data_IF_182265167687
#
_entry.id   IF_182265167687
#
_cell.length_a   1.000
_cell.length_b   1.000
_cell.length_c   1.000
_cell.angle_alpha   90.00
_cell.angle_beta   90.00
_cell.angle_gamma   90.00
#
_symmetry.space_group_name_H-M   'P 1'
#
loop_
_entity.id
_entity.type
_entity.pdbx_description
1 polymer ?
2 non-polymer ?
3 non-polymer ?
4 water ?
#
# COMPACT_ATOMS: atom_id res chain seq x y z
N UNK A 5 14.43 -8.95 -25.29
CA UNK A 5 14.02 -8.81 -23.84
C UNK A 5 12.88 -7.82 -23.69
N UNK A 6 11.83 -8.25 -23.02
CA UNK A 6 10.68 -7.40 -22.85
C UNK A 6 10.45 -7.34 -21.34
N UNK A 7 10.33 -6.15 -20.77
CA UNK A 7 9.79 -5.99 -19.42
C UNK A 7 8.31 -6.23 -19.40
N UNK A 8 7.85 -6.94 -18.38
CA UNK A 8 6.48 -7.38 -18.28
C UNK A 8 5.68 -6.64 -17.22
N UNK A 9 6.23 -6.40 -16.02
CA UNK A 9 5.54 -5.67 -14.99
C UNK A 9 6.51 -5.33 -13.90
N UNK A 10 6.08 -4.43 -13.04
CA UNK A 10 6.90 -3.90 -11.96
C UNK A 10 6.24 -4.26 -10.65
N UNK A 11 7.06 -4.57 -9.63
CA UNK A 11 6.53 -4.99 -8.34
C UNK A 11 7.18 -4.13 -7.26
N UNK A 12 6.40 -3.23 -6.67
CA UNK A 12 6.91 -2.39 -5.56
C UNK A 12 7.23 -3.27 -4.36
N UNK A 13 8.27 -2.92 -3.63
CA UNK A 13 8.62 -3.61 -2.40
C UNK A 13 8.48 -2.62 -1.24
N UNK A 14 7.49 -2.88 -0.40
CA UNK A 14 7.30 -2.15 0.85
C UNK A 14 8.28 -2.57 1.84
N UNK A 15 8.61 -1.69 2.76
CA UNK A 15 9.54 -2.09 3.86
C UNK A 15 8.81 -2.23 5.21
N UNK A 16 9.34 -3.07 6.09
CA UNK A 16 8.72 -3.24 7.38
C UNK A 16 9.66 -3.83 8.38
N UNK A 17 9.59 -3.37 9.62
CA UNK A 17 10.31 -4.05 10.70
C UNK A 17 9.64 -5.38 11.02
N UNK A 18 8.32 -5.45 10.79
CA UNK A 18 7.51 -6.69 11.03
C UNK A 18 6.72 -7.04 9.77
N UNK A 19 7.25 -7.93 8.96
CA UNK A 19 6.65 -8.26 7.72
C UNK A 19 5.26 -8.90 7.89
N UNK A 20 5.15 -9.79 8.85
CA UNK A 20 3.93 -10.58 9.00
C UNK A 20 2.73 -9.71 9.33
N UNK A 21 2.92 -8.81 10.27
CA UNK A 21 1.85 -7.90 10.64
C UNK A 21 1.44 -6.97 9.54
N UNK A 22 2.42 -6.47 8.79
CA UNK A 22 2.13 -5.60 7.69
C UNK A 22 1.37 -6.32 6.59
N UNK A 23 1.77 -7.56 6.31
CA UNK A 23 1.06 -8.33 5.31
C UNK A 23 -0.36 -8.64 5.73
N UNK A 25 -2.31 -6.84 7.49
CA UNK A 25 -3.09 -5.60 7.15
C UNK A 25 -3.50 -5.53 5.69
N UNK A 26 -2.56 -5.74 4.77
CA UNK A 26 -2.83 -5.65 3.32
C UNK A 26 -3.84 -6.70 2.92
N UNK A 27 -3.77 -7.87 3.55
CA UNK A 27 -4.74 -8.90 3.28
C UNK A 27 -6.11 -8.69 3.94
N UNK A 28 -6.11 -8.62 5.25
CA UNK A 28 -7.39 -8.60 5.98
C UNK A 28 -8.13 -7.29 5.95
N UNK A 29 -7.37 -6.18 6.00
CA UNK A 29 -7.98 -4.83 5.96
C UNK A 29 -8.18 -4.42 4.54
N UNK A 30 -7.12 -4.44 3.73
CA UNK A 30 -7.24 -3.94 2.39
C UNK A 30 -7.76 -4.91 1.36
N UNK A 31 -7.87 -6.20 1.69
CA UNK A 31 -8.54 -7.13 0.77
C UNK A 31 -7.65 -7.67 -0.37
N UNK A 32 -6.34 -7.65 -0.18
CA UNK A 32 -5.34 -8.27 -1.10
C UNK A 32 -5.31 -9.78 -0.79
N UNK A 33 -4.94 -10.56 -1.78
CA UNK A 33 -4.75 -11.99 -1.64
C UNK A 33 -3.30 -12.31 -1.32
N UNK A 34 -3.08 -13.16 -0.32
CA UNK A 34 -1.73 -13.62 -0.03
C UNK A 34 -1.11 -14.33 -1.25
N UNK A 35 0.15 -14.04 -1.55
CA UNK A 35 0.95 -14.82 -2.46
C UNK A 35 1.90 -15.75 -1.74
N UNK A 36 2.62 -15.25 -0.71
CA UNK A 36 3.54 -16.08 0.08
C UNK A 36 3.97 -15.30 1.30
N UNK A 37 4.58 -15.97 2.28
CA UNK A 37 5.09 -15.28 3.47
C UNK A 37 6.18 -16.09 4.04
N UNK A 38 7.35 -15.48 4.09
CA UNK A 38 8.44 -15.97 4.90
C UNK A 38 8.71 -14.87 5.91
N UNK A 39 9.59 -15.17 6.86
CA UNK A 39 9.90 -14.26 7.95
C UNK A 39 10.34 -12.89 7.50
N UNK A 40 11.09 -12.83 6.40
CA UNK A 40 11.75 -11.63 5.94
C UNK A 40 11.17 -11.06 4.66
N UNK A 41 10.17 -11.72 4.07
CA UNK A 41 9.79 -11.50 2.67
C UNK A 41 8.39 -12.07 2.43
N UNK A 42 7.50 -11.21 2.03
CA UNK A 42 6.09 -11.51 1.84
C UNK A 42 5.61 -10.95 0.54
N UNK A 43 4.54 -11.51 0.03
CA UNK A 43 3.93 -11.04 -1.21
C UNK A 43 2.40 -11.09 -1.19
N UNK A 44 1.75 -10.07 -1.75
CA UNK A 44 0.29 -10.03 -1.89
C UNK A 44 -0.09 -9.54 -3.26
N UNK A 45 -1.33 -9.79 -3.67
CA UNK A 45 -1.87 -9.22 -4.90
C UNK A 45 -3.33 -9.05 -4.93
N UNK A 46 -3.76 -8.18 -5.81
CA UNK A 46 -5.17 -7.88 -6.02
C UNK A 46 -5.38 -7.51 -7.47
N UNK A 47 -6.26 -8.25 -8.10
CA UNK A 47 -6.48 -8.10 -9.55
C UNK A 47 -5.19 -8.31 -10.34
N UNK A 48 -4.32 -9.18 -9.86
CA UNK A 48 -3.10 -9.51 -10.52
C UNK A 48 -1.96 -8.54 -10.24
N UNK A 49 -2.26 -7.42 -9.58
CA UNK A 49 -1.25 -6.41 -9.29
C UNK A 49 -0.57 -6.85 -7.99
N UNK A 50 0.74 -7.05 -8.02
CA UNK A 50 1.49 -7.51 -6.86
C UNK A 50 2.25 -6.44 -6.11
N UNK A 51 2.45 -6.70 -4.80
CA UNK A 51 3.27 -5.89 -3.90
C UNK A 51 4.01 -6.87 -3.07
N UNK A 52 5.30 -6.62 -2.87
CA UNK A 52 6.08 -7.41 -1.94
C UNK A 52 6.35 -6.57 -0.71
N UNK A 53 6.76 -7.23 0.35
CA UNK A 53 7.00 -6.61 1.66
C UNK A 53 8.29 -7.27 2.13
N UNK A 54 9.33 -6.46 2.42
CA UNK A 54 10.62 -6.99 2.83
C UNK A 54 11.08 -6.38 4.17
N UNK A 55 11.70 -7.19 5.05
CA UNK A 55 12.11 -6.67 6.36
C UNK A 55 13.35 -5.78 6.29
N UNK A 56 13.39 -4.81 7.21
CA UNK A 56 14.51 -3.88 7.34
C UNK A 56 14.66 -3.67 8.87
N UNK A 57 15.79 -3.14 9.32
CA UNK A 57 16.06 -2.97 10.76
C UNK A 57 15.94 -1.50 11.22
N UNK A 58 15.64 -0.59 10.29
CA UNK A 58 15.58 0.86 10.58
C UNK A 58 14.23 1.42 10.09
N UNK A 59 13.44 1.93 11.03
CA UNK A 59 12.14 2.56 10.81
C UNK A 59 12.18 3.76 9.83
N UNK A 60 13.33 4.40 9.67
CA UNK A 60 13.43 5.51 8.69
C UNK A 60 13.16 4.97 7.29
N UNK A 61 13.44 3.69 7.04
CA UNK A 61 13.23 3.21 5.67
C UNK A 61 11.73 3.18 5.29
N UNK A 62 10.90 2.43 6.04
CA UNK A 62 9.48 2.44 5.65
C UNK A 62 8.85 3.81 5.75
N UNK A 63 9.29 4.62 6.72
CA UNK A 63 8.82 5.99 6.84
C UNK A 63 9.13 6.86 5.62
N UNK A 64 10.01 6.40 4.75
CA UNK A 64 10.37 7.13 3.55
C UNK A 64 10.15 6.30 2.28
N UNK A 65 9.41 5.21 2.38
CA UNK A 65 9.11 4.36 1.22
C UNK A 65 7.72 4.70 0.67
N UNK A 66 7.61 4.76 -0.65
CA UNK A 66 6.34 5.02 -1.34
C UNK A 66 6.14 4.01 -2.47
N UNK A 67 4.92 3.97 -2.97
CA UNK A 67 4.60 3.26 -4.19
C UNK A 67 3.39 3.91 -4.78
N UNK A 68 3.19 3.72 -6.09
CA UNK A 68 1.97 4.13 -6.76
C UNK A 68 1.27 2.84 -7.28
N UNK A 69 -0.05 2.80 -7.14
CA UNK A 69 -0.86 1.79 -7.76
C UNK A 69 -1.88 2.51 -8.63
N UNK A 70 -1.87 2.22 -9.91
CA UNK A 70 -2.90 2.75 -10.82
C UNK A 70 -4.18 1.96 -10.71
N UNK A 71 -5.29 2.66 -10.58
CA UNK A 71 -6.55 2.01 -10.31
C UNK A 71 -7.59 2.49 -11.26
N UNK A 72 -8.65 1.72 -11.39
CA UNK A 72 -9.84 2.22 -12.02
C UNK A 72 -10.93 2.23 -10.96
N UNK A 73 -11.70 3.30 -10.96
CA UNK A 73 -12.78 3.56 -10.02
C UNK A 73 -12.21 3.76 -8.63
N UNK A 74 -11.39 4.80 -8.51
CA UNK A 74 -10.80 5.18 -7.24
C UNK A 74 -11.88 5.50 -6.18
N UNK A 75 -13.02 6.01 -6.61
CA UNK A 75 -14.12 6.31 -5.70
C UNK A 75 -14.62 5.03 -5.01
N UNK A 76 -14.85 3.97 -5.77
CA UNK A 76 -15.25 2.67 -5.12
C UNK A 76 -14.23 2.15 -4.09
N UNK A 77 -12.95 2.31 -4.42
CA UNK A 77 -11.88 1.79 -3.60
C UNK A 77 -11.79 2.57 -2.31
N UNK A 78 -11.81 3.90 -2.43
CA UNK A 78 -11.81 4.72 -1.21
C UNK A 78 -13.02 4.36 -0.29
N UNK A 79 -14.19 4.14 -0.89
CA UNK A 79 -15.40 3.84 -0.12
C UNK A 79 -15.25 2.46 0.55
N UNK A 80 -14.61 1.50 -0.13
CA UNK A 80 -14.38 0.18 0.45
C UNK A 80 -13.60 0.32 1.71
N UNK A 81 -12.64 1.25 1.76
CA UNK A 81 -11.70 1.32 2.84
C UNK A 81 -12.02 2.38 3.90
N UNK A 82 -13.05 3.18 3.67
CA UNK A 82 -13.33 4.33 4.56
C UNK A 82 -13.77 3.96 5.96
N UNK A 83 -14.59 2.92 6.13
CA UNK A 83 -14.83 2.44 7.48
C UNK A 83 -13.61 1.77 8.14
N UNK A 84 -12.74 1.17 7.32
CA UNK A 84 -11.68 0.30 7.84
C UNK A 84 -10.39 1.02 8.25
N UNK A 85 -10.12 2.17 7.61
CA UNK A 85 -8.85 2.92 7.82
C UNK A 85 -9.17 4.39 8.21
N UNK A 86 -8.56 4.82 9.31
CA UNK A 86 -8.79 6.14 9.86
C UNK A 86 -8.48 7.24 8.83
N UNK A 87 -9.20 8.32 8.90
CA UNK A 87 -8.81 9.48 8.09
C UNK A 87 -7.90 10.44 8.85
N UNK A 88 -7.53 10.11 10.09
CA UNK A 88 -6.65 10.96 10.91
C UNK A 88 -5.17 10.76 10.59
N UNK A 89 -4.70 11.37 9.51
CA UNK A 89 -3.34 11.13 9.00
C UNK A 89 -2.31 11.61 9.99
N UNK A 90 -2.63 12.69 10.72
CA UNK A 90 -1.69 13.30 11.66
C UNK A 90 -1.38 12.39 12.83
N UNK A 91 -2.27 11.44 13.13
CA UNK A 91 -2.00 10.46 14.19
C UNK A 91 -1.16 9.32 13.60
N UNK A 92 0.15 9.32 13.92
CA UNK A 92 1.13 8.34 13.38
C UNK A 92 1.10 6.95 14.01
N UNK A 93 0.30 6.74 15.05
CA UNK A 93 0.22 5.43 15.74
C UNK A 93 -0.65 4.39 15.00
N UNK A 94 -1.42 4.83 14.01
CA UNK A 94 -2.24 3.92 13.26
C UNK A 94 -2.15 4.18 11.77
N UNK A 95 -2.46 3.17 10.95
CA UNK A 95 -2.62 3.44 9.54
C UNK A 95 -3.67 4.52 9.31
N UNK A 96 -3.60 5.15 8.15
CA UNK A 96 -4.51 6.19 7.78
C UNK A 96 -4.57 6.35 6.28
N UNK A 98 -5.80 9.27 3.23
CA UNK A 98 -6.25 10.64 2.91
C UNK A 98 -7.56 10.62 2.14
N UNK A 99 -8.19 11.79 2.03
CA UNK A 99 -9.29 11.96 1.08
C UNK A 99 -8.74 11.87 -0.31
N UNK A 100 -9.63 11.61 -1.26
CA UNK A 100 -9.30 11.66 -2.69
C UNK A 100 -9.00 13.15 -3.03
N UNK A 101 -7.89 13.38 -3.71
CA UNK A 101 -7.39 14.68 -4.12
C UNK A 101 -7.27 14.75 -5.62
N UNK A 102 -7.52 15.93 -6.16
CA UNK A 102 -7.31 16.22 -7.55
C UNK A 102 -5.90 16.77 -7.71
N UNK A 103 -5.11 16.12 -8.56
CA UNK A 103 -3.72 16.50 -8.81
C UNK A 103 -3.61 16.76 -10.30
N UNK A 104 -2.51 17.39 -10.74
CA UNK A 104 -2.57 17.87 -12.14
C UNK A 104 -2.73 16.74 -13.21
N UNK A 105 -2.34 15.53 -12.86
CA UNK A 105 -2.40 14.37 -13.77
C UNK A 105 -3.65 13.49 -13.61
N UNK A 106 -4.35 13.59 -12.49
CA UNK A 106 -5.56 12.80 -12.29
C UNK A 106 -6.20 13.01 -10.93
N UNK A 107 -6.56 11.91 -10.26
CA UNK A 107 -7.10 11.95 -8.88
C UNK A 107 -6.36 10.86 -8.10
N UNK A 108 -6.12 11.10 -6.82
CA UNK A 108 -5.44 10.09 -6.02
C UNK A 108 -5.68 10.23 -4.56
N UNK A 109 -5.48 9.13 -3.85
CA UNK A 109 -5.45 9.19 -2.40
C UNK A 109 -4.23 8.45 -1.91
N UNK A 110 -3.77 8.83 -0.74
CA UNK A 110 -2.67 8.16 -0.12
C UNK A 110 -3.11 7.32 1.06
N UNK A 111 -2.41 6.20 1.23
CA UNK A 111 -2.68 5.29 2.34
C UNK A 111 -1.39 4.96 3.01
N UNK A 112 -1.32 5.21 4.31
CA UNK A 112 -0.14 4.86 5.09
C UNK A 112 -0.42 3.57 5.90
N UNK A 113 0.39 2.52 5.66
CA UNK A 113 0.16 1.27 6.30
C UNK A 113 0.79 1.19 7.68
N UNK A 114 0.56 0.07 8.40
CA UNK A 114 1.07 0.01 9.74
C UNK A 114 2.58 0.12 9.89
N UNK A 115 3.30 -0.25 8.84
CA UNK A 115 4.74 -0.19 8.83
C UNK A 115 5.25 1.24 8.60
N UNK A 116 4.40 2.08 8.03
CA UNK A 116 4.80 3.43 7.65
C UNK A 116 4.91 3.72 6.19
N UNK A 117 4.79 2.71 5.32
CA UNK A 117 4.84 2.91 3.87
C UNK A 117 3.68 3.75 3.38
N UNK A 118 3.91 4.63 2.41
CA UNK A 118 2.88 5.45 1.83
C UNK A 118 2.60 4.96 0.43
N UNK A 119 1.41 4.49 0.19
CA UNK A 119 1.02 4.08 -1.11
C UNK A 119 -0.05 4.99 -1.67
N UNK A 120 0.19 5.44 -2.91
CA UNK A 120 -0.68 6.28 -3.69
C UNK A 120 -1.50 5.47 -4.68
N UNK A 121 -2.83 5.64 -4.58
CA UNK A 121 -3.79 4.97 -5.40
C UNK A 121 -4.28 6.03 -6.34
N UNK A 122 -4.04 5.87 -7.63
CA UNK A 122 -4.28 6.97 -8.54
C UNK A 122 -5.00 6.55 -9.78
N UNK A 123 -5.73 7.51 -10.31
CA UNK A 123 -6.52 7.32 -11.52
C UNK A 123 -6.26 8.45 -12.49
N UNK A 124 -5.92 8.15 -13.75
CA UNK A 124 -5.60 9.18 -14.77
C UNK A 124 -6.80 9.86 -15.42
N UNK A 125 -6.79 11.20 -15.41
CA UNK A 125 -7.91 12.02 -15.90
C UNK A 125 -7.50 13.46 -16.20
#
# INVERSE_FOLDING_TARGET
SNAXAVLLSGVPVLAALDVSTTQXFWIEVLGFTEEFLTEDFGGVSRDGVELFICSVEDQVVPDNTQAWLRVRDIDALHAEWSARVSSDYADASHPAXTAIREVPWGREFGLRDPAGNLVHFSELSEAAETTRTVR
#
